data_IF_309603488018
#
_entry.id   IF_309603488018
#
_cell.length_a   1.000
_cell.length_b   1.000
_cell.length_c   1.000
_cell.angle_alpha   90.00
_cell.angle_beta   90.00
_cell.angle_gamma   90.00
#
_symmetry.space_group_name_H-M   'P 1'
#
loop_
_entity.id
_entity.type
_entity.pdbx_description
1 polymer ?
#
# COMPACT_ATOMS: atom_id res chain seq x y z
N UNK A 1 -1.95 -15.27 -20.34
CA UNK A 1 -1.70 -15.45 -18.97
C UNK A 1 -0.49 -15.66 -18.62
N UNK A 2 0.45 -14.63 -17.83
CA UNK A 2 1.91 -15.07 -17.90
C UNK A 2 2.14 -15.85 -16.70
N UNK A 3 2.75 -16.67 -16.26
CA UNK A 3 3.07 -17.59 -14.83
C UNK A 3 4.02 -17.57 -14.97
N UNK A 4 3.89 -17.26 -13.14
CA UNK A 4 4.59 -16.76 -12.05
C UNK A 4 5.14 -17.58 -10.90
N UNK A 5 5.20 -18.82 -11.66
CA UNK A 5 5.30 -20.02 -10.36
C UNK A 5 7.12 -19.83 -10.15
N UNK A 6 7.79 -20.23 -11.25
CA UNK A 6 8.88 -19.71 -10.45
C UNK A 6 9.80 -18.63 -10.14
N UNK A 7 9.54 -17.20 -10.14
CA UNK A 7 9.86 -16.10 -9.38
C UNK A 7 8.83 -16.16 -8.07
N UNK A 8 7.74 -16.64 -7.56
CA UNK A 8 7.12 -16.81 -6.41
C UNK A 8 7.82 -18.04 -5.82
N UNK A 9 8.66 -19.07 -6.49
CA UNK A 9 9.03 -20.21 -5.55
C UNK A 9 10.72 -19.45 -4.85
N UNK A 10 11.44 -18.83 -6.25
CA UNK A 10 12.45 -17.65 -5.66
C UNK A 10 12.61 -16.94 -4.85
N UNK A 11 11.47 -16.16 -5.13
CA UNK A 11 11.66 -15.16 -3.98
C UNK A 11 11.21 -15.82 -2.30
N UNK A 12 10.78 -17.17 -2.38
CA UNK A 12 10.24 -17.64 -0.61
C UNK A 12 11.86 -18.21 -0.39
N UNK A 13 12.60 -18.76 -1.00
CA UNK A 13 13.68 -19.32 -0.66
C UNK A 13 14.74 -18.09 -0.40
N UNK A 14 14.83 -16.55 -1.44
CA UNK A 14 15.14 -15.49 -0.98
C UNK A 14 14.92 -14.78 0.35
N UNK A 15 13.74 -15.37 0.61
CA UNK A 15 12.85 -14.02 1.80
C UNK A 15 13.43 -15.06 2.67
N UNK A 16 12.98 -16.71 3.06
CA UNK A 16 13.15 -17.35 4.15
C UNK A 16 11.49 -16.95 4.43
N UNK A 17 10.40 -17.11 3.64
CA UNK A 17 9.12 -17.08 4.20
C UNK A 17 7.84 -17.78 3.26
N UNK A 18 6.94 -18.33 3.96
CA UNK A 18 6.38 -19.73 3.48
C UNK A 18 5.68 -19.14 2.35
N UNK A 19 5.20 -19.78 1.52
CA UNK A 19 4.37 -19.73 -0.08
C UNK A 19 3.03 -18.59 0.01
N UNK A 20 2.64 -18.49 1.20
CA UNK A 20 1.35 -17.57 1.28
C UNK A 20 2.12 -16.26 2.02
N UNK A 21 2.79 -16.13 2.13
CA UNK A 21 3.53 -14.63 2.60
C UNK A 21 4.04 -13.93 1.68
N UNK A 22 4.47 -14.21 0.29
CA UNK A 22 4.99 -13.44 -0.69
C UNK A 22 3.96 -13.43 -1.91
N UNK A 23 3.61 -11.66 -1.84
CA UNK A 23 2.67 -11.35 -2.89
C UNK A 23 3.56 -10.79 -3.63
N UNK A 24 3.10 -10.69 -4.87
CA UNK A 24 3.33 -10.26 -6.45
C UNK A 24 2.82 -9.00 -6.80
N UNK A 25 3.15 -7.85 -7.45
CA UNK A 25 2.49 -6.84 -7.40
C UNK A 25 1.71 -6.94 -9.25
N UNK A 26 0.66 -6.92 -9.05
CA UNK A 26 0.13 -7.63 -10.38
C UNK A 26 0.10 -5.92 -11.08
N UNK A 27 0.87 -4.71 -11.15
CA UNK A 27 0.83 -3.63 -11.66
C UNK A 27 2.26 -4.22 -12.23
N UNK A 28 3.41 -4.88 -12.18
CA UNK A 28 4.45 -5.25 -12.28
C UNK A 28 5.04 -6.24 -13.10
N UNK A 29 3.89 -7.11 -13.70
CA UNK A 29 3.93 -8.52 -14.02
C UNK A 29 5.02 -8.64 -15.16
N UNK A 30 4.78 -7.57 -15.70
CA UNK A 30 6.08 -8.12 -17.02
C UNK A 30 7.50 -7.73 -16.73
N UNK A 31 7.54 -7.35 -15.57
CA UNK A 31 9.13 -6.84 -15.15
C UNK A 31 9.50 -8.01 -14.37
N UNK A 32 8.24 -8.51 -13.51
CA UNK A 32 8.22 -9.67 -12.56
C UNK A 32 8.64 -10.81 -13.17
N UNK A 33 8.41 -11.24 -14.31
CA UNK A 33 8.42 -12.43 -15.71
C UNK A 33 9.59 -12.36 -16.06
N UNK A 34 10.50 -11.06 -16.45
CA UNK A 34 11.75 -11.54 -16.74
C UNK A 34 12.97 -11.42 -15.88
N UNK A 35 12.60 -11.28 -15.08
CA UNK A 35 13.70 -12.01 -13.90
C UNK A 35 13.33 -13.38 -13.52
N UNK A 36 14.54 -14.26 -13.83
CA UNK A 36 14.68 -15.23 -13.87
C UNK A 36 15.53 -16.17 -12.74
N UNK A 37 16.53 -15.38 -11.91
CA UNK A 37 17.49 -15.63 -11.16
C UNK A 37 16.92 -14.92 -9.65
N UNK A 38 17.26 -15.77 -8.50
CA UNK A 38 17.53 -15.82 -7.05
C UNK A 38 18.01 -14.44 -6.92
N UNK A 39 19.31 -14.01 -7.85
CA UNK A 39 20.10 -12.78 -7.65
C UNK A 39 19.25 -11.58 -8.16
N UNK A 40 18.61 -11.81 -9.17
CA UNK A 40 17.64 -10.64 -9.68
C UNK A 40 16.58 -10.38 -8.48
N UNK A 41 15.79 -11.17 -7.91
CA UNK A 41 14.66 -11.04 -6.98
C UNK A 41 15.75 -10.59 -5.66
N UNK A 42 16.85 -11.03 -5.23
CA UNK A 42 17.49 -9.92 -4.33
C UNK A 42 17.59 -8.39 -4.44
N UNK A 43 18.11 -8.16 -5.45
CA UNK A 43 18.23 -7.16 -6.18
C UNK A 43 16.97 -5.99 -6.53
N UNK A 44 15.80 -7.21 -6.72
CA UNK A 44 14.37 -5.89 -6.55
C UNK A 44 13.63 -5.68 -5.61
N UNK A 45 14.28 -6.62 -4.42
CA UNK A 45 13.70 -6.79 -3.12
C UNK A 45 14.60 -5.22 -2.12
N UNK A 46 15.60 -5.50 -2.70
CA UNK A 46 17.10 -4.22 -2.00
C UNK A 46 16.34 -2.94 -2.28
N UNK A 47 16.35 -2.99 -4.04
CA UNK A 47 15.89 -1.52 -4.19
C UNK A 47 14.39 -0.98 -3.94
N UNK A 48 13.60 -2.22 -3.41
CA UNK A 48 11.98 -1.88 -2.76
C UNK A 48 12.03 -1.10 -1.54
N UNK A 49 13.38 -1.27 -0.58
CA UNK A 49 13.90 -1.06 1.01
C UNK A 49 14.71 0.07 0.67
N UNK A 50 14.96 0.91 -0.53
CA UNK A 50 15.59 2.03 -1.05
C UNK A 50 17.17 1.66 -0.74
N UNK A 51 17.41 0.34 -1.02
CA UNK A 51 18.85 -0.15 -1.17
C UNK A 51 19.60 0.07 -2.51
N UNK A 52 20.59 -0.15 -2.77
CA UNK A 52 21.37 0.31 -4.28
C UNK A 52 20.70 1.23 -5.02
N UNK A 53 20.25 2.52 -4.69
CA UNK A 53 19.83 3.57 -5.27
C UNK A 53 20.89 5.32 -5.40
N UNK A 54 22.28 4.72 -4.64
CA UNK A 54 23.41 5.53 -4.47
C UNK A 54 23.42 6.38 -5.57
N UNK A 55 23.78 7.65 -5.75
CA UNK A 55 24.12 8.61 -6.69
C UNK A 55 24.88 7.90 -7.90
N UNK A 56 25.92 7.24 -7.46
CA UNK A 56 26.54 6.80 -8.90
C UNK A 56 25.92 5.36 -9.31
N UNK A 57 24.81 5.06 -9.14
CA UNK A 57 24.50 3.94 -9.57
C UNK A 57 22.84 4.36 -10.42
N UNK A 58 22.57 5.85 -10.14
CA UNK A 58 21.51 6.51 -11.03
C UNK A 58 22.45 6.81 -12.16
N UNK A 59 21.46 6.24 -13.43
CA UNK A 59 21.54 6.62 -14.86
C UNK A 59 20.83 7.77 -15.86
N UNK A 60 20.93 8.79 -16.36
CA UNK A 60 20.29 9.61 -16.65
C UNK A 60 19.64 11.06 -15.99
N UNK A 61 19.38 11.90 -16.66
CA UNK A 61 18.98 12.72 -16.08
C UNK A 61 17.47 12.67 -15.14
N UNK A 62 17.61 14.13 -14.27
CA UNK A 62 16.61 13.81 -13.36
C UNK A 62 14.82 13.83 -13.93
N UNK A 63 15.14 14.58 -14.88
CA UNK A 63 13.74 15.17 -15.55
C UNK A 63 13.41 13.39 -16.33
N UNK A 64 14.46 12.77 -17.00
CA UNK A 64 14.62 11.69 -17.83
C UNK A 64 13.78 10.42 -16.84
N UNK A 65 14.01 10.62 -15.67
CA UNK A 65 13.79 9.14 -14.56
C UNK A 65 12.18 9.99 -14.00
N UNK A 66 12.34 10.85 -13.37
CA UNK A 66 10.57 11.49 -12.49
C UNK A 66 10.27 12.96 -13.43
N UNK A 67 9.81 13.23 -14.81
CA UNK A 67 9.67 14.54 -15.17
C UNK A 67 8.94 15.23 -14.10
N UNK A 68 9.64 16.47 -13.70
CA UNK A 68 9.02 17.41 -13.19
C UNK A 68 7.32 17.70 -13.00
N UNK A 69 6.93 17.63 -14.40
CA UNK A 69 5.43 17.85 -14.88
C UNK A 69 4.52 16.88 -14.01
N UNK A 70 5.23 15.37 -14.51
CA UNK A 70 4.25 14.39 -13.74
C UNK A 70 4.33 14.60 -12.04
N UNK A 71 5.15 14.88 -11.31
CA UNK A 71 5.25 15.24 -10.61
C UNK A 71 4.30 16.42 -9.65
N UNK A 72 4.28 17.18 -10.72
CA UNK A 72 3.50 18.35 -10.27
C UNK A 72 2.08 17.90 -10.28
N UNK A 73 1.27 17.44 -11.66
CA UNK A 73 0.32 16.48 -11.67
C UNK A 73 -0.32 15.50 -10.84
N UNK A 74 0.97 14.79 -10.31
CA UNK A 74 0.07 13.75 -8.93
C UNK A 74 -0.24 14.86 -7.62
N UNK A 75 1.03 15.39 -7.57
CA UNK A 75 0.39 16.23 -6.21
C UNK A 75 -0.74 16.93 -6.18
N UNK A 76 -1.12 17.53 -7.10
CA UNK A 76 -1.79 18.22 -7.95
C UNK A 76 -3.44 17.47 -7.47
N UNK A 77 -3.42 15.96 -8.17
CA UNK A 77 -4.52 15.03 -7.94
C UNK A 77 -4.90 14.50 -6.52
N UNK A 78 -3.67 14.76 -5.83
CA UNK A 78 -3.80 14.03 -4.47
C UNK A 78 -4.21 15.27 -3.53
N UNK A 79 -3.82 16.39 -3.88
CA UNK A 79 -4.24 17.63 -2.92
C UNK A 79 -5.87 17.98 -3.57
N UNK A 80 -6.38 17.56 -4.70
CA UNK A 80 -7.82 18.40 -4.71
C UNK A 80 -8.50 17.00 -4.49
N UNK A 81 -8.12 15.75 -4.13
CA UNK A 81 -8.97 14.45 -3.42
C UNK A 81 -9.33 14.60 -1.89
N UNK A 82 -8.02 14.86 -1.30
CA UNK A 82 -7.99 15.26 0.22
C UNK A 82 -9.49 16.06 0.84
N UNK A 83 -9.50 17.62 0.16
CA UNK A 83 -10.72 18.12 0.47
C UNK A 83 -11.98 17.44 0.48
N UNK A 84 -12.24 16.93 -0.48
CA UNK A 84 -13.57 15.96 -0.89
C UNK A 84 -13.95 15.10 -0.02
N UNK A 85 -12.59 13.98 0.35
CA UNK A 85 -12.82 13.24 1.12
C UNK A 85 -12.74 13.85 2.64
N UNK A 86 -12.24 15.10 3.10
CA UNK A 86 -12.28 15.47 4.11
C UNK A 86 -13.95 15.87 4.35
N UNK A 87 -14.80 16.75 3.75
CA UNK A 87 -16.22 16.64 3.29
C UNK A 87 -17.09 15.33 3.65
N UNK A 88 -16.39 14.28 3.19
CA UNK A 88 -17.52 13.24 3.16
C UNK A 88 -17.27 13.07 4.40
N UNK A 89 -16.14 12.85 5.41
CA UNK A 89 -16.16 12.44 6.33
C UNK A 89 -16.79 13.40 7.46
N UNK A 90 -16.68 14.56 7.52
CA UNK A 90 -17.11 15.15 8.22
C UNK A 90 -18.84 15.68 8.13
N UNK A 91 -18.83 15.59 6.76
CA UNK A 91 -20.77 15.68 6.53
C UNK A 91 -21.21 14.30 7.42
N UNK A 92 -20.56 13.35 7.24
CA UNK A 92 -20.84 12.31 7.60
C UNK A 92 -20.78 12.14 9.30
N UNK A 93 -19.82 12.12 10.14
CA UNK A 93 -19.99 12.82 11.49
C UNK A 93 -21.19 13.43 12.56
N UNK A 94 -21.57 14.74 11.53
CA UNK A 94 -22.40 15.42 11.26
C UNK A 94 -24.39 14.92 11.63
N UNK A 95 -24.08 14.17 10.63
CA UNK A 95 -25.40 13.37 10.51
C UNK A 95 -25.73 12.44 11.50
N UNK A 96 -24.15 11.48 11.89
CA UNK A 96 -24.57 10.27 12.87
C UNK A 96 -24.79 10.97 14.52
N UNK A 97 -24.37 12.28 14.72
CA UNK A 97 -24.77 12.89 16.18
C UNK A 97 -26.06 13.29 15.76
N UNK A 98 -27.18 13.27 14.89
CA UNK A 98 -28.17 13.80 15.02
C UNK A 98 -29.15 12.76 14.92
N UNK A 99 -28.79 11.24 15.02
CA UNK A 99 -29.23 10.01 14.90
C UNK A 99 -29.06 8.80 15.56
N UNK A 100 -29.38 9.28 17.12
CA UNK A 100 -29.30 7.96 18.36
C UNK A 100 -30.16 8.36 19.11
N UNK A 101 -31.52 8.41 19.12
CA UNK A 101 -32.32 8.58 20.34
C UNK A 101 -32.83 6.79 20.32
N UNK A 102 -33.05 6.56 21.58
CA UNK A 102 -33.24 5.37 22.53
C UNK A 102 -32.28 4.27 22.20
N UNK A 103 -31.28 3.80 22.61
CA UNK A 103 -30.68 2.73 23.38
C UNK A 103 -29.77 2.87 24.35
N UNK A 104 -30.20 3.37 25.47
CA UNK A 104 -29.37 3.17 27.03
C UNK A 104 -29.70 1.77 27.39
N UNK A 105 -28.50 1.38 27.40
CA UNK A 105 -29.02 0.10 28.49
C UNK A 105 -29.09 0.40 29.97
N UNK A 106 -30.08 0.34 30.22
CA UNK A 106 -30.93 0.45 31.95
C UNK A 106 -30.08 -0.99 32.84
N UNK A 107 -29.19 0.11 33.68
CA UNK A 107 -28.20 -0.86 34.39
C UNK A 107 -29.39 -0.97 35.25
N UNK A 108 -30.00 -2.14 35.76
CA UNK A 108 -30.94 -2.35 36.51
C UNK A 108 -29.68 -2.84 38.19
N UNK A 109 -29.83 -1.94 39.26
CA UNK A 109 -28.79 -2.63 40.49
C UNK A 109 -29.84 -3.46 41.16
N UNK A 110 -28.97 -4.50 41.53
CA UNK A 110 -29.31 -5.73 41.92
C UNK A 110 -29.95 -5.34 43.49
N UNK A 111 -30.91 -5.97 43.43
CA UNK A 111 -31.88 -5.92 44.77
C UNK A 111 -31.29 -6.51 45.91
N UNK A 112 -30.59 -5.28 47.10
CA UNK A 112 -30.41 -6.22 48.23
C UNK A 112 -31.14 -6.93 48.95
N UNK A 113 -30.76 -8.29 48.85
CA UNK A 113 -31.27 -9.31 49.69
C UNK A 113 -30.87 -9.28 51.06
N UNK A 114 -31.99 -8.91 51.99
CA UNK A 114 -32.44 -8.55 53.04
C UNK A 114 -32.22 -10.51 54.28
#
# INVERSE_FOLDING_TARGET
MVSLKLQKQLAINVLKCGNGKVCLNPNEVNEISMDKSSQNIRKLEAKRKGCHSRYGKRKGTREARLPTKVLWMRRMCVLKRLPHKYREINEFSWKDSQGQGSDKPTVVPPAAAS
#
